data_IF_137606210126
#
_entry.id   IF_137606210126
#
_cell.length_a   1.000
_cell.length_b   1.000
_cell.length_c   1.000
_cell.angle_alpha   90.00
_cell.angle_beta   90.00
_cell.angle_gamma   90.00
#
_symmetry.space_group_name_H-M   'P 1'
#
loop_
_entity.id
_entity.type
_entity.pdbx_description
1 polymer ?
#
# COMPACT_ATOMS: atom_id res chain seq x y z
N UNK A 1 17.48 -7.01 4.64
CA UNK A 1 16.55 -5.83 3.99
C UNK A 1 15.46 -6.55 2.80
N UNK A 2 14.71 -6.87 4.03
CA UNK A 2 13.46 -7.13 2.78
C UNK A 2 13.14 -6.16 2.01
N UNK A 3 13.67 -6.67 0.62
CA UNK A 3 13.43 -5.15 -0.38
C UNK A 3 11.53 -5.26 -0.25
N UNK A 4 10.92 -4.53 0.23
CA UNK A 4 9.66 -4.09 -0.51
C UNK A 4 9.26 -3.17 -1.97
N UNK A 5 8.73 -4.18 -2.43
CA UNK A 5 8.11 -4.23 -4.00
C UNK A 5 6.15 -3.44 -3.57
N UNK A 6 6.27 -2.80 -4.85
CA UNK A 6 4.83 -1.83 -4.78
C UNK A 6 4.19 -1.83 -6.28
N UNK A 7 2.73 -1.87 -7.03
CA UNK A 7 2.07 -1.92 -7.77
C UNK A 7 1.37 -0.70 -7.77
N UNK A 8 1.42 0.15 -8.04
CA UNK A 8 0.20 1.10 -8.37
C UNK A 8 -0.44 0.28 -9.99
N UNK A 9 -2.46 0.46 -8.93
CA UNK A 9 -2.93 0.09 -10.09
C UNK A 9 -4.08 1.38 -10.92
N UNK A 10 -4.89 1.28 -11.17
CA UNK A 10 -5.58 2.18 -12.27
C UNK A 10 -6.09 3.30 -10.97
N UNK A 11 -6.29 4.59 -11.51
CA UNK A 11 -6.48 5.99 -10.70
C UNK A 11 -8.36 5.55 -10.59
N UNK A 12 -8.79 5.87 -9.32
CA UNK A 12 -10.04 5.45 -8.99
C UNK A 12 -10.54 7.26 -9.15
N UNK A 13 -11.53 7.98 -9.78
CA UNK A 13 -11.69 9.08 -9.87
C UNK A 13 -13.03 9.68 -9.36
N UNK A 14 -13.75 8.90 -8.46
CA UNK A 14 -14.60 8.76 -7.81
C UNK A 14 -14.24 9.06 -6.64
N UNK A 15 -12.86 8.60 -5.81
CA UNK A 15 -12.56 7.96 -4.43
C UNK A 15 -11.28 8.84 -4.53
N UNK A 16 -10.50 9.68 -5.68
CA UNK A 16 -9.35 10.14 -6.15
C UNK A 16 -8.57 9.16 -5.38
N UNK A 17 -8.23 8.23 -5.95
CA UNK A 17 -7.20 7.18 -4.97
C UNK A 17 -6.33 6.20 -6.09
N UNK A 18 -5.41 6.16 -5.90
CA UNK A 18 -5.00 4.84 -6.32
C UNK A 18 -5.05 3.70 -5.46
N UNK A 19 -5.69 2.36 -6.05
CA UNK A 19 -5.39 0.99 -5.08
C UNK A 19 -3.39 0.60 -5.20
N UNK A 20 -2.72 0.59 -4.31
CA UNK A 20 -1.49 0.02 -4.44
C UNK A 20 -1.38 -0.93 -3.80
N UNK A 21 -0.55 -1.97 -3.75
CA UNK A 21 -0.20 -3.48 -3.58
C UNK A 21 0.81 -3.51 -3.31
N UNK A 22 1.28 -3.31 -1.64
CA UNK A 22 2.71 -3.71 -1.12
C UNK A 22 3.20 -4.78 -1.37
N UNK A 23 4.01 -5.58 -1.35
CA UNK A 23 4.73 -6.82 -1.26
C UNK A 23 5.91 -7.01 -0.63
N UNK A 24 6.06 -7.55 0.25
CA UNK A 24 7.53 -7.48 1.05
C UNK A 24 7.34 -9.13 1.23
N UNK A 25 8.44 -10.09 0.68
CA UNK A 25 8.48 -11.29 0.99
C UNK A 25 6.93 -12.01 0.80
N UNK A 26 6.51 -12.58 2.11
CA UNK A 26 5.32 -13.59 2.19
C UNK A 26 4.25 -12.17 2.24
N UNK A 27 4.10 -11.35 2.66
CA UNK A 27 3.47 -10.16 3.06
C UNK A 27 3.04 -9.31 2.06
N UNK A 28 1.40 -9.36 1.45
CA UNK A 28 0.68 -8.73 0.66
C UNK A 28 0.07 -7.73 1.20
N UNK A 29 -0.04 -6.58 1.30
CA UNK A 29 -0.38 -5.43 1.79
C UNK A 29 -1.43 -4.44 0.42
N UNK A 30 -2.48 -4.58 0.90
CA UNK A 30 -3.55 -3.45 -0.36
C UNK A 30 -3.82 -2.61 -0.33
N UNK A 31 -3.56 -0.84 -0.10
CA UNK A 31 -4.13 -0.18 0.33
C UNK A 31 -4.61 1.10 -0.98
N UNK A 32 -5.63 1.83 -0.77
CA UNK A 32 -5.93 3.13 -1.33
C UNK A 32 -4.91 3.87 -0.88
N UNK A 33 -4.00 4.31 -1.66
CA UNK A 33 -3.67 5.99 -1.86
C UNK A 33 -3.95 7.22 -2.39
N UNK A 34 -4.39 8.26 -1.66
CA UNK A 34 -4.87 9.66 -2.66
C UNK A 34 -3.88 10.03 -3.37
N UNK A 35 -4.60 9.72 -4.86
CA UNK A 35 -4.40 10.05 -6.13
C UNK A 35 -3.36 11.89 -5.34
N UNK A 36 -2.56 12.22 -6.36
CA UNK A 36 -2.19 13.89 -6.54
C UNK A 36 -2.71 14.24 -7.89
N UNK A 37 -3.56 14.95 -7.91
CA UNK A 37 -4.00 15.78 -8.91
C UNK A 37 -3.06 17.41 -9.45
N UNK A 38 -3.11 17.97 -10.35
CA UNK A 38 -2.45 18.81 -10.77
C UNK A 38 -3.20 20.05 -10.73
N UNK A 39 -2.97 21.32 -10.69
CA UNK A 39 -3.68 22.04 -10.82
C UNK A 39 -4.88 22.57 -11.57
N UNK A 40 -4.65 21.91 -12.81
CA UNK A 40 -5.77 21.43 -13.60
C UNK A 40 -6.41 20.48 -13.24
N UNK A 41 -6.39 19.74 -12.39
CA UNK A 41 -7.11 18.77 -11.56
C UNK A 41 -7.04 17.38 -12.52
N UNK A 42 -6.16 17.21 -13.25
CA UNK A 42 -5.95 16.15 -14.57
C UNK A 42 -4.75 15.34 -13.37
N UNK A 43 -4.97 13.79 -13.22
CA UNK A 43 -3.89 13.36 -12.57
C UNK A 43 -2.22 13.41 -12.68
N UNK A 44 -1.97 13.29 -11.67
CA UNK A 44 -0.16 13.51 -12.05
C UNK A 44 0.18 12.35 -11.17
N UNK A 45 0.22 11.16 -12.28
CA UNK A 45 1.76 10.23 -11.94
C UNK A 45 2.69 10.26 -11.33
N UNK A 46 3.40 11.39 -11.25
CA UNK A 46 4.48 11.71 -10.76
C UNK A 46 4.59 12.04 -9.59
N UNK A 47 4.16 12.79 -8.92
CA UNK A 47 3.41 13.45 -7.77
C UNK A 47 2.67 12.22 -6.74
N UNK A 48 2.07 11.38 -7.45
CA UNK A 48 1.23 10.04 -7.11
C UNK A 48 2.17 9.31 -6.68
N UNK A 49 3.09 8.96 -7.80
CA UNK A 49 4.48 7.66 -7.11
C UNK A 49 5.11 8.22 -6.10
N UNK A 50 5.54 10.07 -5.69
CA UNK A 50 6.42 10.17 -4.75
C UNK A 50 5.66 9.79 -3.43
N UNK A 51 4.38 10.23 -3.38
CA UNK A 51 3.47 9.82 -2.19
C UNK A 51 3.15 8.49 -1.98
N UNK A 52 2.83 7.52 -2.94
CA UNK A 52 3.15 6.00 -3.04
C UNK A 52 4.23 5.41 -2.20
N UNK A 53 5.47 6.06 -2.55
CA UNK A 53 6.84 6.03 -2.09
C UNK A 53 6.72 6.22 -0.72
N UNK A 54 6.46 7.33 -0.37
CA UNK A 54 6.62 8.05 1.18
C UNK A 54 5.45 6.22 2.06
N UNK A 55 4.61 6.18 1.05
CA UNK A 55 3.37 4.82 2.07
C UNK A 55 4.12 3.64 1.89
N UNK A 56 5.09 3.62 1.08
CA UNK A 56 5.81 2.48 1.28
C UNK A 56 6.99 2.10 2.05
N UNK A 57 7.64 3.07 2.18
CA UNK A 57 8.70 3.32 3.29
C UNK A 57 7.81 3.16 4.73
N UNK A 58 6.73 3.92 4.57
CA UNK A 58 6.08 4.07 6.28
C UNK A 58 5.17 2.37 6.33
N UNK A 59 4.77 1.62 5.35
CA UNK A 59 4.37 0.30 5.18
C UNK A 59 5.31 -0.82 5.21
N UNK A 60 7.36 -0.84 4.73
CA UNK A 60 7.86 -0.90 5.15
C UNK A 60 8.62 -1.41 6.92
N UNK A 61 8.45 -0.06 7.13
CA UNK A 61 8.55 -0.04 8.40
C UNK A 61 7.29 -0.62 9.66
N UNK A 62 6.09 -0.37 9.30
CA UNK A 62 5.60 -1.11 10.19
C UNK A 62 5.10 -2.24 9.62
N UNK A 63 5.91 -3.11 8.71
CA UNK A 63 6.15 -4.30 8.35
C UNK A 63 7.25 -4.98 9.38
N UNK A 64 8.41 -4.41 9.57
CA UNK A 64 9.51 -4.23 10.06
C UNK A 64 8.89 -4.25 11.63
N UNK A 65 8.33 -3.62 12.09
CA UNK A 65 6.96 -3.61 13.42
C UNK A 65 6.91 -4.28 14.03
N UNK A 66 5.95 -5.40 13.07
CA UNK A 66 5.64 -6.48 13.05
C UNK A 66 3.84 -5.58 13.44
N UNK A 67 3.49 -4.38 12.51
CA UNK A 67 2.38 -4.15 12.73
C UNK A 67 1.40 -4.67 11.47
N UNK A 68 2.41 -4.79 10.41
CA UNK A 68 1.62 -5.48 8.86
C UNK A 68 2.33 -6.62 9.30
N UNK A 69 1.84 -7.89 9.68
CA UNK A 69 2.05 -9.13 9.28
C UNK A 69 0.93 -10.07 8.21
N UNK A 70 1.98 -10.82 7.93
CA UNK A 70 1.11 -11.47 6.48
C UNK A 70 -0.05 -12.28 7.64
N UNK A 71 -1.33 -11.63 7.82
CA UNK A 71 -2.56 -12.49 8.65
C UNK A 71 -2.19 -13.84 8.28
N UNK A 72 -1.75 -14.43 9.39
CA UNK A 72 -1.79 -16.22 9.10
C UNK A 72 -3.19 -16.46 8.76
N UNK A 73 -4.10 -16.84 7.99
CA UNK A 73 -5.53 -17.21 7.83
C UNK A 73 -5.32 -17.92 9.06
N UNK A 74 -6.29 -17.50 9.92
CA UNK A 74 -7.26 -18.09 11.57
C UNK A 74 -6.33 -19.43 11.90
N UNK A 75 -5.65 -18.90 12.58
CA UNK A 75 -5.29 -20.61 13.50
C UNK A 75 -6.98 -20.58 14.55
N UNK A 76 -7.81 -21.15 13.88
CA UNK A 76 -8.96 -21.86 14.32
C UNK A 76 -9.12 -21.53 15.75
N UNK A 77 -10.02 -20.58 16.09
CA UNK A 77 -10.05 -21.17 18.12
C UNK A 77 -10.01 -21.88 18.49
N UNK A 78 -8.77 -21.80 19.35
CA UNK A 78 -8.65 -23.20 20.18
C UNK A 78 -9.75 -23.18 21.37
N UNK A 79 -10.05 -24.13 21.13
CA UNK A 79 -11.97 -24.24 22.45
C UNK A 79 -10.78 -24.77 23.28
N UNK A 80 -10.79 -23.97 24.88
CA UNK A 80 -10.67 -24.44 26.03
C UNK A 80 -12.10 -23.89 26.65
#
# INVERSE_FOLDING_TARGET
>A
MSELTFRIGAFNADTRAVSVTFTSGEIVHKRDVNAVLKADGTYDKAATKARVEEVALGVAHKIAAGVITAVPADPAPSDD
#
